data_IF_884071498806
#
_entry.id   IF_884071498806
#
_cell.length_a   1.000
_cell.length_b   1.000
_cell.length_c   1.000
_cell.angle_alpha   90.00
_cell.angle_beta   90.00
_cell.angle_gamma   90.00
#
_symmetry.space_group_name_H-M   'P 1'
#
loop_
_entity.id
_entity.type
_entity.pdbx_description
1 polymer ?
#
# COMPACT_ATOMS: atom_id res chain seq x y z
N UNK A 1 -12.68 -5.68 6.15
CA UNK A 1 -11.44 -4.24 6.17
C UNK A 1 -11.30 -4.42 4.64
N UNK A 2 -11.66 -3.32 3.64
CA UNK A 2 -10.98 -2.82 2.85
C UNK A 2 -9.69 -2.11 2.59
N UNK A 3 -8.75 -2.52 2.43
CA UNK A 3 -7.67 -2.06 2.08
C UNK A 3 -7.47 -0.84 1.40
N UNK A 4 -7.07 0.54 1.40
CA UNK A 4 -6.67 1.66 0.36
C UNK A 4 -4.89 2.13 0.71
N UNK A 5 -4.98 2.79 -0.60
CA UNK A 5 -3.52 3.73 -0.64
C UNK A 5 -3.27 4.77 0.36
N UNK A 6 -2.19 4.03 1.09
CA UNK A 6 -1.69 5.44 2.09
C UNK A 6 -1.83 6.60 1.54
N UNK A 7 -1.45 7.14 0.68
CA UNK A 7 -1.19 8.12 -0.03
C UNK A 7 -2.34 9.25 -0.86
N UNK A 8 -3.63 7.89 -1.41
CA UNK A 8 -4.61 8.97 -2.16
C UNK A 8 -5.87 8.15 -1.68
N UNK A 9 -5.34 7.37 -0.57
CA UNK A 9 -7.27 6.51 -0.07
C UNK A 9 -7.82 5.81 -0.84
N UNK A 10 -7.37 5.66 -2.06
CA UNK A 10 -7.88 5.18 -3.27
C UNK A 10 -7.82 3.32 -2.99
N UNK A 11 -8.38 3.11 -4.39
CA UNK A 11 -8.55 0.98 -4.48
C UNK A 11 -6.92 0.54 -4.23
N UNK A 12 -6.86 -0.45 -3.87
CA UNK A 12 -5.72 -1.02 -4.27
C UNK A 12 -5.76 -2.49 -4.30
N UNK A 13 -5.22 -2.77 -4.78
CA UNK A 13 -4.89 -4.55 -5.06
C UNK A 13 -4.57 -5.54 -4.28
N UNK A 14 -4.52 -6.24 -3.60
CA UNK A 14 -3.50 -7.30 -3.03
C UNK A 14 -2.79 -7.98 -3.96
N UNK A 15 -1.90 -7.71 -4.18
CA UNK A 15 -0.66 -8.76 -4.58
C UNK A 15 0.19 -9.71 -3.92
N UNK A 16 0.07 -9.74 -2.55
CA UNK A 16 0.69 -10.70 -1.96
C UNK A 16 0.56 -10.63 -0.18
N UNK A 17 0.23 -11.67 0.49
CA UNK A 17 0.42 -11.48 1.50
C UNK A 17 0.99 -13.05 2.47
N UNK A 18 1.53 -11.96 3.42
CA UNK A 18 2.41 -13.45 4.46
C UNK A 18 1.51 -14.54 4.90
N UNK A 19 2.44 -15.69 5.18
CA UNK A 19 2.33 -16.45 5.39
C UNK A 19 1.35 -16.72 7.11
N UNK A 20 1.70 -15.98 7.67
CA UNK A 20 1.54 -16.01 8.88
C UNK A 20 -0.10 -14.66 8.79
N UNK A 21 -0.18 -13.86 7.93
CA UNK A 21 -1.86 -12.89 7.40
C UNK A 21 -1.66 -11.91 8.31
N UNK A 22 -0.66 -10.81 8.83
CA UNK A 22 -0.22 -10.22 9.23
C UNK A 22 0.27 -9.30 8.75
N UNK A 23 0.72 -9.22 7.59
CA UNK A 23 1.34 -8.19 6.59
C UNK A 23 0.69 -8.78 4.64
N UNK A 24 0.16 -7.30 4.05
CA UNK A 24 -0.26 -7.65 2.92
C UNK A 24 0.75 -6.79 2.22
N UNK A 25 1.10 -7.15 0.85
CA UNK A 25 1.42 -5.79 0.00
C UNK A 25 0.53 -5.56 -0.71
N UNK A 26 0.08 -4.35 -1.27
CA UNK A 26 -1.24 -3.52 -2.00
C UNK A 26 -0.25 -2.82 -3.17
N UNK A 27 -0.76 -3.25 -4.15
CA UNK A 27 -0.44 -2.23 -4.93
C UNK A 27 -1.92 -1.06 -5.59
N UNK A 28 -1.46 0.28 -5.87
CA UNK A 28 -2.05 0.99 -5.83
C UNK A 28 -1.66 1.63 -7.28
N UNK A 29 -3.03 1.85 -8.19
CA UNK A 29 -2.50 1.75 -9.98
C UNK A 29 -3.03 3.39 -10.38
N UNK A 30 -3.48 4.31 -9.17
CA UNK A 30 -3.83 5.85 -9.62
C UNK A 30 -2.09 6.48 -9.67
N UNK A 31 -2.06 7.28 -10.33
CA UNK A 31 -0.58 8.35 -10.54
C UNK A 31 -0.59 9.26 -9.03
N UNK A 32 0.38 8.86 -8.81
CA UNK A 32 0.73 9.30 -7.51
C UNK A 32 2.89 10.23 -7.85
N UNK A 33 2.67 11.26 -6.96
CA UNK A 33 3.82 12.39 -7.32
C UNK A 33 4.28 11.94 -5.79
N UNK A 34 6.05 10.91 -6.50
CA UNK A 34 7.00 10.09 -5.15
C UNK A 34 8.34 11.30 -5.30
N UNK A 35 8.20 12.07 -4.39
CA UNK A 35 9.46 12.85 -4.20
C UNK A 35 10.71 12.04 -3.93
N UNK A 36 11.56 11.21 -4.86
CA UNK A 36 12.60 10.27 -4.65
C UNK A 36 14.19 11.16 -3.30
N UNK A 37 13.99 10.76 -1.96
CA UNK A 37 14.43 11.05 -1.23
C UNK A 37 16.12 10.88 -1.07
N UNK A 38 16.46 10.55 -2.50
CA UNK A 38 18.07 10.48 -2.47
C UNK A 38 18.63 11.34 -3.28
N UNK A 39 18.13 12.70 -4.48
CA UNK A 39 19.23 13.46 -4.86
C UNK A 39 18.57 15.00 -4.61
N UNK A 40 19.65 15.09 -4.53
CA UNK A 40 19.46 17.30 -3.48
C UNK A 40 19.78 17.77 -5.20
N UNK A 41 19.16 17.16 -6.05
CA UNK A 41 19.08 18.35 -7.18
C UNK A 41 17.55 17.97 -7.74
N UNK A 42 17.04 19.20 -8.28
CA UNK A 42 15.58 19.09 -8.78
C UNK A 42 15.60 18.34 -9.86
N UNK A 43 15.21 17.31 -10.03
CA UNK A 43 14.64 16.21 -10.86
C UNK A 43 12.86 16.99 -11.04
N UNK A 44 12.33 17.06 -11.63
CA UNK A 44 10.30 17.00 -12.08
C UNK A 44 10.52 15.99 -11.50
N UNK A 45 9.51 16.01 -10.18
CA UNK A 45 8.66 14.84 -9.81
C UNK A 45 8.09 14.15 -10.95
N UNK A 46 8.30 13.04 -11.69
CA UNK A 46 7.14 12.49 -12.05
C UNK A 46 6.01 11.19 -11.84
N UNK A 47 5.34 11.53 -12.53
CA UNK A 47 3.82 11.04 -11.57
C UNK A 47 4.29 9.14 -11.64
N UNK A 48 4.17 8.59 -10.80
CA UNK A 48 4.60 6.81 -10.54
C UNK A 48 3.25 6.47 -10.58
N UNK A 49 3.17 5.14 -11.43
CA UNK A 49 2.14 4.11 -11.27
C UNK A 49 2.44 2.74 -10.43
N UNK A 50 1.57 2.33 -9.93
CA UNK A 50 2.15 1.38 -9.69
C UNK A 50 2.52 0.68 -8.18
N UNK A 51 2.37 1.82 -7.12
CA UNK A 51 3.48 1.91 -6.43
C UNK A 51 2.87 0.24 -5.29
N UNK A 52 3.87 0.17 -4.84
CA UNK A 52 3.41 -1.14 -3.83
C UNK A 52 3.94 -1.07 -2.51
N UNK A 53 3.19 -0.85 -1.56
CA UNK A 53 2.98 -0.75 0.16
C UNK A 53 2.91 -1.97 0.52
N UNK A 54 3.69 -2.46 1.33
CA UNK A 54 3.82 -3.42 2.94
C UNK A 54 2.31 -2.77 4.12
N UNK A 55 1.26 -3.31 4.42
CA UNK A 55 0.74 -2.85 5.18
C UNK A 55 0.69 -4.32 5.92
N UNK A 56 0.94 -3.19 7.57
CA UNK A 56 0.23 -4.54 8.90
C UNK A 56 -1.01 -4.69 8.84
N UNK A 57 -1.72 -5.63 8.95
CA UNK A 57 -2.79 -5.83 9.22
C UNK A 57 -3.44 -6.39 10.62
N UNK A 58 -4.29 -6.08 11.58
CA UNK A 58 -4.22 -6.95 12.73
C UNK A 58 -5.35 -7.90 12.24
N UNK A 59 -4.74 -9.16 12.86
CA UNK A 59 -5.81 -10.33 12.98
C UNK A 59 -6.90 -9.60 13.75
N UNK A 60 -8.00 -9.25 13.64
CA UNK A 60 -9.21 -9.43 13.97
C UNK A 60 -9.55 -10.56 14.40
N UNK A 61 -9.26 -10.91 15.95
CA UNK A 61 -9.56 -11.48 17.17
C UNK A 61 -11.71 -11.51 17.20
N UNK A 62 -12.12 -12.12 16.25
CA UNK A 62 -13.05 -12.60 16.79
C UNK A 62 -14.37 -12.88 15.13
N UNK A 63 -13.76 -14.36 14.91
CA UNK A 63 -15.23 -15.11 14.32
C UNK A 63 -15.27 -15.78 15.16
N UNK A 64 -15.41 -15.56 16.57
CA UNK A 64 -16.12 -16.14 17.63
C UNK A 64 -17.71 -16.23 17.63
N UNK A 65 -18.67 -16.80 16.71
CA UNK A 65 -19.81 -16.51 17.32
C UNK A 65 -20.90 -18.42 16.55
N UNK A 66 -20.54 -19.12 17.34
CA UNK A 66 -21.67 -20.52 17.26
C UNK A 66 -21.41 -21.33 16.07
#
# INVERSE_FOLDING_TARGET
MELRCPLCDGPVEIVWRSKDGRTVAVRCNNRHLVIPRKNRLYRPVKPVRGLVFLIEVDKDEKSSVH
#
